data_IF_272026359270
#
_entry.id   IF_272026359270
#
_cell.length_a   1.000
_cell.length_b   1.000
_cell.length_c   1.000
_cell.angle_alpha   90.00
_cell.angle_beta   90.00
_cell.angle_gamma   90.00
#
_symmetry.space_group_name_H-M   'P 1'
#
loop_
_entity.id
_entity.type
_entity.pdbx_description
1 polymer ?
#
# COMPACT_ATOMS: atom_id res chain seq x y z
N UNK A 1 4.82 5.37 10.57
CA UNK A 1 4.79 5.13 11.95
C UNK A 1 5.76 4.20 12.49
N UNK A 2 6.49 4.80 12.89
CA UNK A 2 8.27 4.19 13.48
C UNK A 2 7.98 3.09 15.49
N UNK A 3 8.63 1.76 14.87
CA UNK A 3 8.72 0.85 15.72
C UNK A 3 9.45 1.20 17.33
N UNK A 4 9.52 2.60 17.32
CA UNK A 4 9.67 3.18 18.55
C UNK A 4 8.37 3.70 19.11
N UNK A 5 7.19 3.37 18.90
CA UNK A 5 5.92 3.78 19.83
C UNK A 5 5.90 2.21 20.49
N UNK A 6 6.46 1.07 20.42
CA UNK A 6 6.26 -0.14 20.71
C UNK A 6 7.42 -0.06 21.68
N UNK A 7 8.42 0.82 22.17
CA UNK A 7 9.04 0.72 23.07
C UNK A 7 9.03 1.95 24.23
N UNK A 8 8.24 2.82 24.21
CA UNK A 8 7.30 3.33 25.06
C UNK A 8 6.12 2.84 26.03
N UNK A 9 6.62 3.52 27.05
CA UNK A 9 5.51 2.94 28.53
C UNK A 9 4.51 3.62 28.09
N UNK A 10 3.15 2.81 28.35
CA UNK A 10 1.51 2.59 27.99
C UNK A 10 0.97 4.25 28.40
N UNK A 11 2.03 4.33 29.50
CA UNK A 11 1.48 5.36 30.47
C UNK A 11 1.98 6.68 30.79
N UNK A 12 2.94 6.99 29.44
CA UNK A 12 3.77 7.87 29.34
C UNK A 12 2.89 9.03 28.46
N UNK A 13 3.05 10.31 28.73
CA UNK A 13 2.86 11.20 27.47
C UNK A 13 2.82 10.96 26.40
N UNK A 14 3.95 10.67 26.01
CA UNK A 14 4.52 10.79 24.57
C UNK A 14 3.33 9.48 23.58
N UNK A 15 3.20 8.38 24.76
CA UNK A 15 2.32 7.00 24.21
C UNK A 15 1.03 7.81 24.05
N UNK A 16 0.40 8.62 25.17
CA UNK A 16 -0.55 9.19 24.98
C UNK A 16 -1.38 10.44 23.96
N UNK A 17 -0.34 10.93 23.42
CA UNK A 17 -0.38 11.56 22.34
C UNK A 17 -0.14 10.75 20.90
N UNK A 18 0.78 10.04 20.82
CA UNK A 18 0.57 9.26 19.54
C UNK A 18 -0.49 8.53 19.43
N UNK A 19 -0.96 7.55 20.48
CA UNK A 19 -2.29 7.07 20.16
C UNK A 19 -3.31 7.94 20.13
N UNK A 20 -3.65 9.20 20.34
CA UNK A 20 -4.38 10.12 19.68
C UNK A 20 -4.62 10.93 18.20
N UNK A 21 -2.79 10.60 17.58
CA UNK A 21 -2.91 11.07 16.65
C UNK A 21 -3.19 9.87 15.68
N UNK A 22 -2.51 8.50 16.05
CA UNK A 22 -3.02 7.66 15.55
C UNK A 22 -4.97 7.52 15.14
N UNK A 23 -5.53 7.62 16.98
CA UNK A 23 -6.72 7.63 16.03
C UNK A 23 -7.50 8.63 15.31
N UNK A 24 -7.03 9.69 15.36
CA UNK A 24 -7.13 10.61 14.49
C UNK A 24 -7.03 10.28 12.85
N UNK A 25 -6.03 9.27 12.83
CA UNK A 25 -5.70 9.14 11.35
C UNK A 25 -6.94 7.99 10.26
N UNK A 26 -6.94 6.99 11.97
CA UNK A 26 -7.70 5.64 11.42
C UNK A 26 -9.03 6.28 11.53
N UNK A 27 -9.79 7.03 11.94
CA UNK A 27 -10.98 7.55 11.73
C UNK A 27 -11.18 8.64 10.33
N UNK A 28 -10.20 9.07 9.91
CA UNK A 28 -9.66 9.76 8.23
C UNK A 28 -9.72 8.36 7.53
N UNK A 29 -9.16 7.21 7.66
CA UNK A 29 -8.87 6.67 6.66
C UNK A 29 -10.74 5.61 6.60
N UNK A 30 -11.33 5.82 7.94
CA UNK A 30 -12.72 4.38 7.53
C UNK A 30 -13.59 6.06 7.00
N UNK A 31 -13.10 7.42 6.59
CA UNK A 31 -14.35 8.23 6.15
C UNK A 31 -13.61 8.24 4.90
N UNK A 32 -12.39 8.21 4.27
CA UNK A 32 -11.67 8.34 2.73
C UNK A 32 -11.70 6.61 2.41
N UNK A 33 -12.34 5.50 2.65
CA UNK A 33 -12.10 4.25 2.32
C UNK A 33 -12.96 4.76 0.79
N UNK A 34 -12.83 4.38 -0.83
CA UNK A 34 -13.61 3.90 -1.74
C UNK A 34 -14.71 3.23 -1.24
N UNK A 35 -15.89 3.25 -1.60
CA UNK A 35 -17.16 2.27 -1.80
C UNK A 35 -16.41 0.71 -2.72
N UNK A 36 -15.52 0.82 -3.63
CA UNK A 36 -15.31 -0.22 -4.56
C UNK A 36 -14.20 -1.20 -3.16
N UNK A 37 -14.27 -0.52 -2.30
CA UNK A 37 -12.70 -1.28 -1.17
C UNK A 37 -11.44 -0.44 -1.08
N UNK A 38 -10.68 -0.30 -0.38
CA UNK A 38 -9.86 0.26 -0.18
C UNK A 38 -9.54 1.43 -0.32
N UNK A 39 -7.94 2.00 -0.48
CA UNK A 39 -8.44 3.73 -0.92
C UNK A 39 -7.03 4.08 -2.28
N UNK A 40 -7.54 5.16 -2.88
CA UNK A 40 -6.51 5.53 -3.71
C UNK A 40 -6.51 6.95 -3.72
N UNK A 41 -6.25 7.70 -5.22
CA UNK A 41 -6.03 9.42 -4.75
C UNK A 41 -7.78 9.86 -4.22
N UNK A 42 -7.45 11.04 -3.85
CA UNK A 42 -8.66 11.63 -3.19
C UNK A 42 -9.15 12.51 -4.58
N UNK A 43 -10.28 12.47 -4.70
CA UNK A 43 -10.98 13.31 -5.38
C UNK A 43 -11.08 14.64 -4.66
N UNK A 44 -10.58 15.28 -5.54
CA UNK A 44 -11.11 17.02 -5.19
C UNK A 44 -12.31 17.76 -5.68
N UNK A 45 -13.79 17.98 -4.82
CA UNK A 45 -14.85 18.66 -5.95
C UNK A 45 -14.92 19.93 -5.15
N UNK A 46 -14.86 20.45 -5.90
CA UNK A 46 -14.64 22.05 -5.20
C UNK A 46 -13.78 22.36 -3.43
N UNK A 47 -14.29 22.09 -2.33
CA UNK A 47 -13.22 22.57 -1.44
C UNK A 47 -13.04 21.35 -0.32
N UNK A 48 -13.91 20.18 -1.23
CA UNK A 48 -14.26 19.31 -0.08
C UNK A 48 -13.33 18.02 -1.12
N UNK A 49 -12.35 17.19 0.29
CA UNK A 49 -11.65 15.77 -0.29
C UNK A 49 -13.01 15.24 -0.11
N UNK A 50 -13.08 13.92 -1.25
CA UNK A 50 -13.98 13.08 -1.44
C UNK A 50 -12.74 11.63 -1.25
N UNK A 51 -13.33 10.35 -1.30
CA UNK A 51 -12.97 9.45 -1.12
C UNK A 51 -12.79 9.05 -2.77
N UNK A 52 -11.85 8.45 -3.28
CA UNK A 52 -10.99 8.02 -4.63
C UNK A 52 -12.00 7.13 -5.29
N UNK A 53 -12.92 7.50 -6.66
CA UNK A 53 -13.49 6.55 -7.20
C UNK A 53 -13.10 4.77 -7.26
N UNK A 54 -11.35 5.15 -7.37
CA UNK A 54 -10.62 4.37 -7.60
C UNK A 54 -9.67 3.58 -7.10
N UNK A 55 -9.61 2.86 -6.05
CA UNK A 55 -9.02 2.39 -5.29
C UNK A 55 -7.11 2.00 -5.99
N UNK A 56 -5.66 1.76 -5.24
CA UNK A 56 -5.16 1.64 -5.85
C UNK A 56 -4.56 0.16 -5.38
N UNK A 57 -3.89 -0.61 -5.68
CA UNK A 57 -3.12 -2.00 -5.02
C UNK A 57 -2.14 -1.41 -4.14
N UNK A 58 -1.68 -0.42 -4.35
CA UNK A 58 -0.10 0.09 -3.42
C UNK A 58 -0.43 1.25 -1.83
N UNK A 59 -1.39 1.74 -2.34
CA UNK A 59 -2.14 2.84 -1.34
C UNK A 59 -2.87 1.75 -0.07
N UNK A 60 -3.58 0.69 -0.90
CA UNK A 60 -4.69 0.01 -0.07
C UNK A 60 -3.66 -1.33 0.75
N UNK A 61 -2.51 -1.62 0.32
CA UNK A 61 -1.59 -2.16 0.78
C UNK A 61 -1.11 -1.44 1.89
N UNK A 62 -0.49 -0.27 1.81
CA UNK A 62 0.22 0.51 2.47
C UNK A 62 -1.02 0.74 4.07
N UNK A 63 -2.26 0.81 3.36
CA UNK A 63 -3.22 1.65 5.05
C UNK A 63 -3.55 0.34 5.12
N UNK A 64 -3.24 -0.95 4.62
CA UNK A 64 -3.66 -2.31 5.81
C UNK A 64 -2.21 -2.28 6.83
N UNK A 65 -1.66 -2.49 6.21
CA UNK A 65 0.27 -2.65 7.22
C UNK A 65 -0.04 -1.62 8.63
N UNK A 66 -0.13 -0.13 8.07
CA UNK A 66 -0.60 0.59 9.16
C UNK A 66 -1.57 0.43 9.69
N UNK A 67 -2.72 -0.05 9.21
CA UNK A 67 -3.74 0.14 10.34
C UNK A 67 -3.31 -1.61 10.73
N UNK A 68 -2.95 -2.55 10.61
CA UNK A 68 -2.38 -3.43 11.85
C UNK A 68 -1.29 -3.07 12.51
N UNK A 69 -0.34 -2.11 12.09
CA UNK A 69 0.82 -1.76 12.95
C UNK A 69 -0.41 -0.82 14.42
N UNK A 70 -1.23 -0.04 13.51
CA UNK A 70 -1.62 0.52 14.98
C UNK A 70 -2.58 -0.40 15.80
N UNK A 71 -3.05 -1.49 14.89
CA UNK A 71 -3.43 -2.65 16.18
C UNK A 71 -2.74 -2.92 16.91
N UNK A 72 -1.58 -3.59 16.61
CA UNK A 72 -0.89 -3.85 17.59
C UNK A 72 -0.50 -2.69 18.66
N UNK A 73 -0.12 -1.94 18.41
CA UNK A 73 0.68 -0.47 19.10
C UNK A 73 -0.65 -0.26 19.99
N UNK A 74 -1.78 0.31 19.53
CA UNK A 74 -2.68 0.93 20.26
C UNK A 74 -3.67 0.27 20.17
N UNK A 75 -4.21 -0.84 20.06
CA UNK A 75 -5.72 -1.41 19.97
C UNK A 75 -6.73 -1.10 19.35
N UNK A 76 -6.05 0.57 17.98
CA UNK A 76 -6.53 0.90 17.14
C UNK A 76 -7.24 -0.02 15.92
N UNK A 77 -8.30 -0.09 15.57
CA UNK A 77 -8.61 -1.05 14.17
C UNK A 77 -9.69 -0.26 13.33
N UNK A 78 -9.62 -0.64 11.97
CA UNK A 78 -10.66 -0.24 11.15
C UNK A 78 -12.24 -0.40 11.13
N UNK A 79 -13.22 0.05 10.49
CA UNK A 79 -14.40 -0.17 10.59
C UNK A 79 -14.24 -1.56 9.91
N UNK A 80 -14.72 -2.79 10.39
CA UNK A 80 -14.86 -4.25 10.11
C UNK A 80 -15.23 -4.35 8.72
N UNK A 81 -16.25 -3.92 8.38
CA UNK A 81 -17.03 -3.79 6.42
C UNK A 81 -15.61 -3.02 5.89
N UNK A 82 -15.41 -1.54 6.16
CA UNK A 82 -14.21 -0.95 5.57
C UNK A 82 -13.32 -2.29 5.27
N UNK A 83 -12.48 -2.47 6.25
CA UNK A 83 -11.48 -3.65 6.41
C UNK A 83 -11.71 -4.70 5.24
N UNK A 84 -13.04 -5.61 6.06
CA UNK A 84 -13.16 -6.93 4.63
C UNK A 84 -12.73 -6.34 3.43
N UNK A 85 -13.39 -5.20 3.11
CA UNK A 85 -13.76 -4.85 1.65
C UNK A 85 -12.52 -4.23 0.84
N UNK A 86 -11.22 -3.59 2.00
CA UNK A 86 -10.12 -3.43 1.47
C UNK A 86 -9.39 -4.64 1.32
N UNK A 87 -9.24 -5.42 1.75
CA UNK A 87 -8.30 -6.99 2.12
C UNK A 87 -8.93 -7.61 0.80
N UNK A 88 -10.40 -7.84 0.68
CA UNK A 88 -11.09 -8.56 -0.82
C UNK A 88 -10.84 -7.94 -2.10
N UNK A 89 -10.51 -6.25 -2.03
CA UNK A 89 -10.04 -5.84 -3.18
C UNK A 89 -8.49 -6.08 -3.27
N UNK A 90 -7.76 -5.89 -2.40
CA UNK A 90 -6.29 -6.24 -2.02
C UNK A 90 -5.77 -7.58 -2.74
N UNK A 91 -6.53 -8.86 -2.66
CA UNK A 91 -6.00 -9.71 -3.15
C UNK A 91 -6.85 -9.95 -4.49
N UNK A 92 -7.89 -9.33 -5.00
CA UNK A 92 -8.19 -9.32 -6.08
C UNK A 92 -7.66 -8.42 -7.19
N UNK A 93 -6.76 -7.53 -6.67
CA UNK A 93 -5.65 -7.03 -7.61
C UNK A 93 -4.47 -7.91 -7.75
N UNK A 94 -4.39 -8.91 -7.52
CA UNK A 94 -3.21 -10.24 -7.56
C UNK A 94 -3.23 -10.86 -9.04
N UNK A 95 -2.44 -10.73 -9.94
CA UNK A 95 -2.15 -11.48 -11.08
C UNK A 95 -2.12 -12.51 -11.14
N UNK A 96 -1.95 -13.72 -11.54
CA UNK A 96 -1.52 -15.42 -11.42
C UNK A 96 -0.16 -15.78 -11.81
N UNK A 97 0.21 -14.31 -12.23
CA UNK A 97 1.86 -14.05 -12.47
C UNK A 97 2.36 -13.77 -11.04
N UNK A 98 1.92 -13.27 -9.76
CA UNK A 98 1.94 -13.09 -8.50
C UNK A 98 2.63 -11.65 -8.90
N UNK A 99 1.92 -10.74 -9.36
CA UNK A 99 1.86 -9.25 -9.51
C UNK A 99 0.70 -8.54 -9.26
N UNK A 100 0.48 -7.38 -9.07
CA UNK A 100 -0.82 -6.58 -8.38
C UNK A 100 -0.80 -5.64 -9.93
N UNK A 101 -1.91 -5.74 -10.12
CA UNK A 101 -2.86 -4.62 -10.83
C UNK A 101 -2.97 -3.22 -10.36
N UNK A 102 -2.44 -2.09 -10.73
CA UNK A 102 -2.27 -0.83 -9.99
C UNK A 102 -3.35 -0.50 -9.60
N UNK A 103 -4.69 -0.62 -10.12
CA UNK A 103 -5.77 0.00 -9.90
C UNK A 103 -6.86 -1.11 -10.40
N UNK A 104 -8.22 -0.73 -10.01
CA UNK A 104 -9.31 -1.16 -10.59
C UNK A 104 -9.74 -1.47 -12.09
N UNK A 105 -9.61 0.16 -12.61
CA UNK A 105 -9.24 0.37 -13.96
C UNK A 105 -8.12 0.07 -15.06
N UNK A 106 -7.17 -0.20 -14.28
CA UNK A 106 -6.16 -0.91 -15.12
C UNK A 106 -6.73 -2.87 -15.42
N UNK A 107 -7.22 -3.56 -14.27
CA UNK A 107 -7.94 -4.79 -14.61
C UNK A 107 -8.20 -5.30 -15.60
N UNK A 108 -9.49 -3.97 -16.55
CA UNK A 108 -9.06 -4.34 -18.01
C UNK A 108 -7.68 -4.39 -18.97
N UNK A 109 -6.95 -3.59 -18.81
CA UNK A 109 -6.02 -4.20 -19.24
C UNK A 109 -4.62 -4.61 -18.65
N UNK A 110 -4.56 -5.66 -17.79
CA UNK A 110 -3.36 -6.64 -17.31
C UNK A 110 -2.50 -6.50 -18.05
N UNK A 111 -1.72 -6.54 -19.38
CA UNK A 111 -0.86 -6.19 -19.86
C UNK A 111 -0.09 -5.10 -20.04
N UNK A 112 -0.72 -3.98 -19.54
CA UNK A 112 -0.26 -2.17 -19.59
C UNK A 112 1.27 -2.51 -18.77
N UNK A 113 2.62 -1.66 -19.00
CA UNK A 113 3.75 -1.68 -18.60
C UNK A 113 3.79 -1.68 -17.00
N UNK A 114 2.96 -0.83 -16.63
CA UNK A 114 2.52 -0.89 -15.12
C UNK A 114 2.06 -1.74 -14.31
N UNK A 115 1.44 -2.90 -14.74
CA UNK A 115 1.01 -4.15 -14.38
C UNK A 115 1.84 -5.36 -14.38
N UNK A 116 3.16 -5.16 -15.40
CA UNK A 116 3.84 -6.24 -15.37
C UNK A 116 4.78 -6.59 -14.52
N UNK A 117 5.56 -7.64 -14.11
CA UNK A 117 6.66 -7.95 -13.22
C UNK A 117 7.66 -6.27 -13.01
N UNK A 118 8.26 -5.82 -14.28
CA UNK A 118 8.65 -4.84 -13.98
C UNK A 118 8.20 -3.33 -13.51
N UNK A 119 6.87 -2.85 -14.37
CA UNK A 119 6.24 -1.65 -13.51
C UNK A 119 5.59 -2.02 -12.31
N UNK A 120 5.81 -3.58 -11.30
CA UNK A 120 5.02 -4.08 -10.36
C UNK A 120 5.98 -4.34 -9.21
N UNK A 121 7.22 -4.06 -9.34
CA UNK A 121 8.21 -4.40 -8.59
C UNK A 121 8.05 -4.20 -7.39
N UNK A 122 8.30 -2.84 -6.84
CA UNK A 122 8.11 -2.48 -5.71
C UNK A 122 6.83 -2.21 -4.63
N UNK A 123 5.90 -2.25 -5.64
CA UNK A 123 4.27 -2.57 -4.95
C UNK A 123 3.92 -3.69 -4.66
N UNK A 124 4.50 -4.63 -5.18
CA UNK A 124 4.39 -6.07 -4.70
C UNK A 124 4.97 -6.98 -3.72
N UNK A 125 6.09 -6.47 -3.00
CA UNK A 125 5.81 -7.06 -1.80
C UNK A 125 5.38 -6.45 -0.68
N UNK A 126 5.07 -4.84 -1.23
CA UNK A 126 4.37 -4.47 0.08
C UNK A 126 2.54 -4.75 -0.03
N UNK A 127 2.19 -5.07 -1.11
CA UNK A 127 0.98 -5.90 -1.24
C UNK A 127 0.55 -7.14 -0.78
N UNK A 128 2.02 -7.83 -0.87
CA UNK A 128 2.14 -9.68 -0.44
C UNK A 128 2.18 -9.18 1.16
N UNK A 129 2.88 -8.52 1.19
CA UNK A 129 3.17 -8.77 3.36
C UNK A 129 2.06 -7.97 3.46
N UNK A 130 1.34 -6.89 3.25
CA UNK A 130 -0.15 -6.50 3.64
C UNK A 130 -1.04 -8.02 3.67
N UNK A 131 -1.08 -8.70 2.92
CA UNK A 131 -1.98 -9.63 2.82
C UNK A 131 -1.55 -10.93 4.01
N UNK A 132 -0.23 -11.17 3.62
CA UNK A 132 0.56 -11.91 5.33
C UNK A 132 0.57 -11.28 6.43
N UNK A 133 0.28 -10.45 6.83
CA UNK A 133 0.14 -9.32 8.38
C UNK A 133 -1.27 -9.94 8.76
N UNK A 134 -2.53 -10.17 7.57
CA UNK A 134 -3.44 -10.14 8.51
C UNK A 134 -4.33 -11.81 7.74
N UNK A 135 -3.98 -11.89 6.57
CA UNK A 135 -3.73 -13.67 6.08
C UNK A 135 -3.21 -14.17 5.44
N UNK A 136 -2.26 -15.20 6.80
CA UNK A 136 -0.71 -15.43 6.72
C UNK A 136 -0.71 -16.69 5.97
N UNK A 137 -1.77 -16.86 5.49
CA UNK A 137 -2.02 -18.55 4.49
C UNK A 137 -1.92 -17.99 2.98
N UNK A 138 -2.59 -17.05 2.82
CA UNK A 138 -2.45 -16.27 1.41
C UNK A 138 -1.30 -16.68 0.86
N UNK A 139 0.11 -15.55 1.91
CA UNK A 139 1.23 -15.37 1.05
C UNK A 139 2.21 -16.15 2.00
N UNK A 140 2.82 -17.22 1.58
CA UNK A 140 4.21 -17.50 1.94
C UNK A 140 5.43 -16.82 1.94
N UNK A 141 6.17 -17.00 3.29
CA UNK A 141 7.16 -16.37 3.77
C UNK A 141 8.12 -16.38 2.33
N UNK A 142 8.60 -17.75 1.21
CA UNK A 142 9.02 -17.72 0.70
C UNK A 142 8.51 -16.97 -0.58
N UNK A 143 7.51 -15.98 -0.89
CA UNK A 143 6.85 -15.69 -2.00
C UNK A 143 7.67 -13.92 -1.84
N UNK A 144 7.35 -14.12 -0.44
CA UNK A 144 7.81 -12.49 0.34
C UNK A 144 9.22 -12.16 -0.18
N UNK A 145 9.83 -13.72 0.29
CA UNK A 145 11.45 -13.15 -0.09
C UNK A 145 11.80 -13.00 -1.60
N UNK A 146 11.06 -13.55 -2.86
CA UNK A 146 11.57 -14.20 -3.80
C UNK A 146 10.64 -12.36 -4.46
N UNK A 147 9.64 -11.95 -3.79
CA UNK A 147 9.78 -10.35 -4.37
C UNK A 147 10.71 -9.64 -4.09
N UNK A 148 11.18 -9.49 -2.77
CA UNK A 148 12.47 -8.77 -2.69
C UNK A 148 13.73 -8.96 -2.99
N UNK A 149 13.97 -9.81 -3.59
CA UNK A 149 14.86 -10.65 -4.17
C UNK A 149 14.90 -10.20 -5.53
N UNK A 150 13.32 -10.31 -6.57
CA UNK A 150 13.34 -9.26 -7.62
C UNK A 150 13.63 -8.01 -7.69
N UNK A 151 13.08 -7.18 -6.17
CA UNK A 151 13.47 -6.01 -6.28
C UNK A 151 14.57 -5.35 -6.01
N UNK A 152 15.06 -6.22 -5.02
CA UNK A 152 16.75 -6.27 -4.77
C UNK A 152 17.73 -6.17 -6.27
N UNK A 153 17.38 -6.79 -7.25
CA UNK A 153 18.22 -7.33 -8.48
C UNK A 153 17.78 -5.57 -9.53
N UNK A 154 16.85 -6.04 -9.73
CA UNK A 154 16.79 -4.36 -10.31
C UNK A 154 16.97 -3.14 -9.44
N UNK A 155 17.75 -3.14 -8.63
CA UNK A 155 17.93 -1.87 -7.60
C UNK A 155 18.94 -0.64 -8.56
N UNK A 156 19.45 -0.77 -9.85
CA UNK A 156 19.93 -0.27 -10.55
C UNK A 156 19.13 0.87 -11.23
N UNK A 157 17.30 0.38 -10.99
CA UNK A 157 16.50 1.17 -11.50
C UNK A 157 15.91 2.86 -10.53
N UNK A 158 16.59 2.51 -9.08
CA UNK A 158 16.58 3.57 -8.54
C UNK A 158 17.80 4.86 -8.98
N UNK A 159 18.45 4.61 -9.55
CA UNK A 159 19.70 5.72 -10.40
C UNK A 159 19.22 6.29 -11.53
N UNK A 160 18.50 5.21 -11.98
CA UNK A 160 17.39 5.86 -13.59
C UNK A 160 17.04 6.73 -13.17
N UNK A 161 15.81 6.52 -11.87
CA UNK A 161 14.15 7.47 -11.96
C UNK A 161 15.08 8.84 -11.32
N UNK A 162 16.29 8.59 -10.39
CA UNK A 162 16.87 10.03 -10.10
C UNK A 162 17.61 10.53 -11.28
N UNK A 163 17.60 10.31 -12.28
CA UNK A 163 18.11 11.31 -13.48
C UNK A 163 17.06 11.60 -14.69
N UNK A 164 15.80 11.01 -14.09
CA UNK A 164 14.39 11.67 -14.64
C UNK A 164 13.78 12.89 -14.56
N UNK A 165 13.23 13.92 -14.92
CA UNK A 165 12.71 15.14 -14.60
C UNK A 165 11.11 14.45 -13.86
N UNK A 166 10.72 13.26 -14.69
CA UNK A 166 9.55 13.33 -14.64
C UNK A 166 9.30 11.80 -14.45
N UNK A 167 8.91 10.51 -13.37
CA UNK A 167 8.85 8.76 -13.35
C UNK A 167 8.15 8.43 -14.37
N UNK A 168 7.18 9.51 -15.36
CA UNK A 168 6.07 8.51 -16.09
C UNK A 168 6.28 8.77 -17.27
N UNK A 169 7.24 9.27 -17.64
CA UNK A 169 8.40 9.28 -18.84
C UNK A 169 7.98 7.81 -19.54
N UNK A 170 7.74 7.84 -20.80
CA UNK A 170 7.71 6.51 -21.35
C UNK A 170 8.13 5.73 -21.19
N UNK A 171 9.87 5.76 -21.40
CA UNK A 171 10.80 4.67 -21.06
C UNK A 171 11.70 5.12 -20.02
N UNK A 172 11.45 5.81 -19.00
CA UNK A 172 11.41 5.77 -17.33
C UNK A 172 10.55 5.27 -16.42
N UNK A 173 9.22 4.91 -17.15
CA UNK A 173 7.75 4.60 -16.28
C UNK A 173 7.86 3.56 -15.57
N UNK A 174 8.98 2.59 -15.85
CA UNK A 174 9.09 1.36 -14.79
C UNK A 174 10.32 1.46 -13.70
N UNK A 175 11.48 2.77 -14.14
CA UNK A 175 12.07 3.57 -12.91
C UNK A 175 11.06 4.49 -11.97
N UNK A 176 10.64 5.33 -12.59
CA UNK A 176 9.81 6.03 -11.75
C UNK A 176 8.82 5.23 -10.61
N UNK A 177 8.14 3.95 -11.43
CA UNK A 177 7.89 3.17 -10.12
C UNK A 177 8.10 2.48 -9.67
N UNK A 178 9.26 2.10 -10.00
CA UNK A 178 10.17 1.60 -8.81
C UNK A 178 11.03 2.40 -7.36
N UNK A 179 10.99 3.28 -7.82
CA UNK A 179 11.31 4.97 -7.21
C UNK A 179 10.50 5.07 -6.14
N UNK A 180 9.02 5.35 -6.75
CA UNK A 180 7.73 6.13 -6.11
C UNK A 180 7.65 4.79 -4.62
N UNK A 181 7.28 3.27 -5.32
CA UNK A 181 6.79 2.29 -4.65
C UNK A 181 7.96 1.39 -3.75
N UNK A 182 9.23 1.77 -4.09
CA UNK A 182 10.23 0.78 -3.23
C UNK A 182 10.59 1.33 -1.96
N UNK A 183 9.92 2.78 -1.76
CA UNK A 183 10.48 3.45 -0.50
C UNK A 183 9.88 3.03 0.80
N UNK A 184 8.62 2.33 0.62
CA UNK A 184 7.62 1.46 1.22
C UNK A 184 8.18 -0.23 1.93
#
# INVERSE_FOLDING_TARGET
MSMRAARLAPDSLRYRELKECARSQVKKLNELASAMGGWGYLTYSGFSKRPAAQPTSFLTGTVLISAWMAGKSFGLSLDDKIFTRALKFLKSQRTPAGTYVYSLSHSFYPGRPINRHTGSLARTPACDYAIRLWEPEDISLRQLVDGLDRLWSRRGWLTMALHKPVPHESFAQNSGYFFYYGYY
#
